data_IF_142174563494
#
_entry.id   IF_142174563494
#
_cell.length_a   1.000
_cell.length_b   1.000
_cell.length_c   1.000
_cell.angle_alpha   90.00
_cell.angle_beta   90.00
_cell.angle_gamma   90.00
#
_symmetry.space_group_name_H-M   'P 1'
#
loop_
_entity.id
_entity.type
_entity.pdbx_description
1 polymer ?
#
# COMPACT_ATOMS: atom_id res chain seq x y z
N UNK A 1 -52.47 25.86 64.35
CA UNK A 1 -51.58 26.09 65.32
C UNK A 1 -50.55 25.51 65.06
N UNK A 2 -49.67 26.65 64.60
CA UNK A 2 -48.20 26.16 63.92
C UNK A 2 -46.84 25.28 65.12
N UNK A 3 -46.39 24.89 64.22
CA UNK A 3 -44.84 24.49 64.87
C UNK A 3 -43.86 24.52 64.15
N UNK A 4 -42.72 24.69 65.14
CA UNK A 4 -41.55 25.65 64.28
C UNK A 4 -40.18 24.88 63.98
N UNK A 5 -39.73 25.43 62.97
CA UNK A 5 -38.86 24.60 61.99
C UNK A 5 -37.62 24.56 62.87
N UNK A 6 -36.78 23.70 62.40
CA UNK A 6 -35.39 23.63 62.91
C UNK A 6 -34.58 24.09 61.65
N UNK A 7 -33.33 25.30 61.82
CA UNK A 7 -32.21 25.37 60.77
C UNK A 7 -31.35 24.87 61.43
N UNK A 8 -30.52 24.13 60.61
CA UNK A 8 -29.40 23.37 60.27
C UNK A 8 -28.73 24.15 59.43
N UNK A 9 -27.76 24.50 59.60
CA UNK A 9 -26.62 25.27 59.21
C UNK A 9 -25.52 24.13 58.66
N UNK A 10 -25.36 23.52 57.51
CA UNK A 10 -24.16 23.02 57.31
C UNK A 10 -23.56 24.01 56.09
N UNK A 11 -22.23 23.76 57.30
CA UNK A 11 -21.14 24.23 57.14
C UNK A 11 -20.77 23.66 55.60
N UNK A 12 -20.43 24.36 54.84
CA UNK A 12 -19.52 23.97 53.13
C UNK A 12 -18.02 24.21 53.31
N UNK A 13 -17.27 22.92 53.89
CA UNK A 13 -16.24 23.08 53.65
C UNK A 13 -15.73 22.92 52.32
N UNK A 14 -14.79 24.11 51.50
CA UNK A 14 -14.93 24.61 50.12
C UNK A 14 -13.30 24.09 50.37
N UNK A 15 -12.66 22.53 49.74
CA UNK A 15 -11.57 21.70 49.79
C UNK A 15 -10.79 22.50 48.51
N UNK A 16 -9.90 23.30 48.78
CA UNK A 16 -9.25 23.68 47.30
C UNK A 16 -7.88 22.42 46.73
N UNK A 17 -8.39 21.89 45.87
CA UNK A 17 -7.69 21.04 45.13
C UNK A 17 -6.83 21.78 43.78
N UNK A 18 -6.14 22.65 44.73
CA UNK A 18 -4.58 22.91 43.55
C UNK A 18 -4.17 21.94 42.49
N UNK A 19 -4.62 22.07 41.39
CA UNK A 19 -4.71 21.79 39.81
C UNK A 19 -2.95 22.30 39.24
N UNK A 20 -2.44 22.17 39.91
CA UNK A 20 -0.72 22.57 39.37
C UNK A 20 -0.64 21.49 38.53
N UNK A 21 -0.96 20.82 37.30
CA UNK A 21 -0.13 20.37 36.29
C UNK A 21 0.02 21.02 35.49
N UNK A 22 0.58 21.31 35.45
CA UNK A 22 1.58 21.66 34.59
C UNK A 22 2.03 20.20 33.38
N UNK A 23 0.62 20.48 32.26
CA UNK A 23 1.05 19.58 30.92
C UNK A 23 2.63 19.55 30.54
N UNK A 24 4.07 19.23 31.15
CA UNK A 24 4.72 19.13 31.02
C UNK A 24 4.67 18.41 29.22
N UNK A 25 5.10 19.53 28.08
CA UNK A 25 5.31 19.15 27.17
C UNK A 25 7.12 18.73 26.72
N UNK A 26 6.31 17.06 26.77
CA UNK A 26 7.80 16.19 26.42
C UNK A 26 8.47 16.59 25.59
N UNK A 27 9.40 18.16 25.41
CA UNK A 27 10.37 17.69 24.36
C UNK A 27 10.99 16.30 24.03
N UNK A 28 10.01 16.17 22.81
CA UNK A 28 10.59 15.10 21.69
C UNK A 28 12.25 15.16 21.67
N UNK A 29 13.19 13.54 22.49
CA UNK A 29 14.43 13.35 22.92
C UNK A 29 14.96 13.53 21.57
N UNK A 30 16.09 14.41 21.60
CA UNK A 30 17.21 14.18 19.99
C UNK A 30 17.40 12.90 19.38
N UNK A 31 16.73 12.56 18.38
CA UNK A 31 17.44 11.02 17.43
C UNK A 31 18.97 11.01 17.93
N UNK A 32 18.59 9.44 18.32
CA UNK A 32 19.92 8.87 18.59
C UNK A 32 20.81 9.20 16.95
N UNK A 33 22.21 9.93 17.07
CA UNK A 33 22.64 10.02 15.65
C UNK A 33 23.05 9.35 15.53
N UNK A 34 23.76 8.25 16.27
CA UNK A 34 24.48 6.84 15.88
C UNK A 34 24.03 5.96 15.20
N UNK A 35 22.46 6.48 15.21
CA UNK A 35 21.43 4.78 15.56
C UNK A 35 21.14 5.69 13.62
N UNK A 36 20.89 6.98 13.53
CA UNK A 36 20.07 7.27 12.57
C UNK A 36 21.17 7.14 10.94
N UNK A 37 22.59 7.45 12.04
CA UNK A 37 23.90 7.01 10.85
C UNK A 37 23.75 5.77 10.38
N UNK A 38 23.43 4.89 11.17
CA UNK A 38 23.37 3.66 10.59
C UNK A 38 21.67 2.73 9.81
N UNK A 39 21.11 3.56 10.05
CA UNK A 39 20.00 3.19 9.01
C UNK A 39 19.60 4.14 8.21
N UNK A 40 20.78 5.12 7.56
CA UNK A 40 20.79 5.76 6.69
C UNK A 40 21.29 4.96 5.77
N UNK A 41 22.29 3.90 6.23
CA UNK A 41 23.07 2.87 5.61
C UNK A 41 22.67 2.12 4.85
N UNK A 42 21.62 1.07 5.57
CA UNK A 42 20.83 0.01 5.27
C UNK A 42 20.68 0.10 3.59
N UNK A 43 21.28 -0.42 3.02
CA UNK A 43 20.81 -0.92 1.23
C UNK A 43 19.18 -1.59 1.63
N UNK A 44 17.94 -0.51 1.59
CA UNK A 44 16.65 -1.26 1.41
C UNK A 44 16.15 -2.30 0.25
N UNK A 45 14.87 -2.97 1.09
CA UNK A 45 14.09 -3.84 -0.08
C UNK A 45 13.07 -3.14 -0.26
N UNK A 46 12.42 -2.43 -1.57
CA UNK A 46 11.70 -1.43 -1.16
C UNK A 46 10.15 -2.87 -1.18
N UNK A 47 9.11 -2.86 -0.68
CA UNK A 47 7.96 -3.60 -1.04
C UNK A 47 6.99 -3.22 -1.87
N UNK A 48 6.94 -1.78 -2.23
CA UNK A 48 5.75 -1.22 -2.96
C UNK A 48 5.65 -0.09 -3.52
N UNK A 49 5.59 -0.21 -4.86
CA UNK A 49 5.94 0.75 -5.53
C UNK A 49 5.44 0.82 -7.17
N UNK A 50 4.86 2.38 -7.85
CA UNK A 50 4.61 2.18 -8.81
C UNK A 50 5.38 2.85 -10.04
N UNK A 51 7.03 2.01 -10.03
CA UNK A 51 7.81 2.82 -10.80
C UNK A 51 7.73 2.80 -12.34
N UNK A 52 8.22 3.73 -13.02
CA UNK A 52 7.70 3.98 -14.35
C UNK A 52 8.67 3.49 -15.28
N UNK A 53 8.73 3.19 -16.14
CA UNK A 53 10.07 3.67 -17.22
C UNK A 53 10.33 4.49 -17.68
N UNK A 54 11.43 4.85 -18.30
CA UNK A 54 11.54 6.31 -19.05
C UNK A 54 10.86 6.35 -20.53
N UNK A 55 10.59 5.33 -21.25
CA UNK A 55 9.85 5.46 -21.75
C UNK A 55 8.42 6.41 -22.02
N UNK A 56 8.15 7.47 -22.91
CA UNK A 56 7.00 8.08 -23.10
C UNK A 56 6.00 6.81 -23.18
N UNK A 57 4.46 7.29 -22.42
CA UNK A 57 3.20 6.54 -22.64
C UNK A 57 3.46 4.35 -22.21
N UNK A 58 4.27 4.59 -20.77
CA UNK A 58 4.13 3.53 -19.97
C UNK A 58 3.12 3.23 -19.73
N UNK A 59 2.04 2.58 -21.00
CA UNK A 59 0.60 1.55 -20.58
C UNK A 59 0.73 0.48 -19.30
N UNK A 60 2.06 0.16 -19.13
CA UNK A 60 1.94 -1.29 -18.23
C UNK A 60 2.85 -0.87 -16.52
N UNK A 61 2.53 0.46 -16.60
CA UNK A 61 2.99 0.90 -15.07
C UNK A 61 2.28 1.08 -13.68
N UNK A 62 0.39 1.42 -14.06
CA UNK A 62 -0.33 0.77 -13.47
C UNK A 62 -1.67 0.85 -13.80
N UNK A 63 -2.85 -0.25 -13.19
CA UNK A 63 -3.82 -0.16 -13.82
C UNK A 63 -4.88 0.66 -13.18
N UNK A 64 -5.25 1.08 -12.32
CA UNK A 64 -5.68 2.45 -11.60
C UNK A 64 -4.99 3.71 -11.32
N UNK A 65 -4.20 3.57 -12.44
CA UNK A 65 -4.17 5.62 -12.15
C UNK A 65 -5.11 6.61 -11.72
N UNK A 66 -4.77 6.84 -10.41
CA UNK A 66 -5.64 7.37 -9.50
C UNK A 66 -5.98 9.61 -9.96
N UNK A 67 -5.21 9.70 -11.04
CA UNK A 67 -5.21 11.24 -11.72
C UNK A 67 -6.33 10.95 -12.36
N UNK A 68 -7.30 9.94 -12.86
CA UNK A 68 -8.30 9.46 -13.87
C UNK A 68 -9.60 9.73 -12.54
N UNK A 69 -9.90 9.55 -11.58
CA UNK A 69 -10.29 9.95 -10.15
C UNK A 69 -10.55 11.04 -10.06
N UNK A 70 -12.28 11.97 -10.07
CA UNK A 70 -12.72 12.99 -9.60
C UNK A 70 -12.03 14.17 -8.80
N UNK A 71 -11.38 15.16 -8.83
CA UNK A 71 -10.68 15.73 -8.08
C UNK A 71 -11.52 15.49 -6.25
N UNK A 72 -10.48 15.14 -5.37
CA UNK A 72 -10.53 14.98 -4.44
C UNK A 72 -9.63 15.90 -3.74
N UNK A 73 -10.06 16.30 -2.31
CA UNK A 73 -8.84 16.86 -0.67
C UNK A 73 -7.49 15.95 -0.71
N UNK A 74 -6.44 16.71 -1.09
CA UNK A 74 -5.16 15.95 -1.07
C UNK A 74 -4.44 15.56 0.26
N UNK A 75 -3.65 15.27 0.81
CA UNK A 75 -3.01 15.56 2.15
C UNK A 75 -1.98 16.33 1.51
N UNK A 76 -1.87 17.36 2.74
CA UNK A 76 -0.96 18.37 2.87
C UNK A 76 -0.22 18.32 2.27
N UNK A 77 0.75 16.85 2.71
CA UNK A 77 2.24 16.74 2.54
C UNK A 77 2.49 16.58 1.02
N UNK A 78 1.49 16.02 0.27
CA UNK A 78 1.07 15.57 -1.43
C UNK A 78 1.11 16.52 -2.10
N UNK A 79 0.81 17.78 -1.64
CA UNK A 79 0.70 18.94 -2.70
C UNK A 79 1.66 19.17 -3.07
N UNK A 80 1.34 20.11 -4.32
CA UNK A 80 3.04 20.02 -5.10
C UNK A 80 3.83 21.22 -4.41
N UNK A 81 3.23 22.28 -4.03
CA UNK A 81 3.49 23.66 -3.26
C UNK A 81 4.01 22.89 -1.99
N UNK A 82 4.00 21.85 -1.24
CA UNK A 82 4.68 21.52 0.32
C UNK A 82 6.09 21.52 -0.03
N UNK A 83 7.05 22.36 0.79
CA UNK A 83 8.29 22.74 0.56
C UNK A 83 9.32 20.63 0.87
N UNK A 84 8.78 19.84 1.10
CA UNK A 84 9.08 18.48 1.11
C UNK A 84 10.11 18.30 -0.53
N UNK A 85 9.18 18.54 -1.32
CA UNK A 85 9.14 17.93 -2.54
C UNK A 85 10.79 19.57 -3.18
N UNK A 86 10.78 20.56 -2.59
CA UNK A 86 11.82 21.09 -3.25
C UNK A 86 13.27 20.56 -2.21
N UNK A 87 12.95 19.99 -0.77
CA UNK A 87 14.43 18.71 -0.40
C UNK A 87 14.66 17.78 -1.42
N UNK A 88 13.06 16.93 -2.07
CA UNK A 88 13.02 15.89 -2.99
C UNK A 88 14.19 16.62 -4.33
N UNK A 89 13.95 17.63 -4.84
CA UNK A 89 14.24 17.75 -6.14
C UNK A 89 15.73 18.14 -5.80
N UNK A 90 16.00 18.78 -4.43
CA UNK A 90 17.44 18.95 -3.95
C UNK A 90 18.33 17.71 -4.07
N UNK A 91 17.83 16.85 -3.42
CA UNK A 91 18.98 15.29 -3.61
C UNK A 91 18.52 14.57 -4.54
N UNK A 92 17.62 14.50 -5.03
CA UNK A 92 18.38 14.03 -6.53
C UNK A 92 18.66 14.66 -7.90
N UNK A 93 18.08 15.98 -8.01
CA UNK A 93 18.80 16.53 -9.13
C UNK A 93 19.65 17.55 -8.83
N UNK A 94 20.20 17.83 -7.58
CA UNK A 94 21.14 18.53 -7.13
C UNK A 94 20.43 20.35 -7.02
N UNK A 95 18.64 20.49 -7.04
CA UNK A 95 18.21 22.00 -7.22
C UNK A 95 19.13 23.17 -6.25
N UNK A 96 19.27 23.61 -6.45
CA UNK A 96 20.04 25.00 -5.36
C UNK A 96 18.51 25.84 -4.99
N UNK A 97 17.35 25.93 -5.56
CA UNK A 97 16.46 27.00 -4.94
C UNK A 97 15.54 26.64 -4.17
N UNK A 98 14.78 27.72 -3.52
CA UNK A 98 13.67 27.32 -2.59
C UNK A 98 12.35 27.57 -3.69
N UNK A 99 12.28 27.90 -4.75
CA UNK A 99 10.78 28.30 -5.28
C UNK A 99 10.69 27.03 -6.69
N UNK A 100 9.33 26.77 -6.69
CA UNK A 100 8.84 25.78 -7.96
C UNK A 100 8.03 26.42 -8.96
N UNK A 101 9.11 27.90 -8.92
CA UNK A 101 8.12 28.28 -10.16
C UNK A 101 9.45 29.21 -11.53
N UNK A 102 8.90 29.71 -12.16
CA UNK A 102 9.95 30.70 -12.81
C UNK A 102 10.63 30.05 -13.42
N UNK A 103 12.13 31.05 -14.05
CA UNK A 103 13.34 30.17 -14.70
C UNK A 103 13.61 29.32 -14.29
N UNK A 104 14.09 29.51 -12.82
CA UNK A 104 15.21 28.31 -12.06
C UNK A 104 14.43 27.03 -12.07
N UNK A 105 13.02 26.93 -12.23
CA UNK A 105 11.89 26.06 -12.18
C UNK A 105 11.99 25.29 -13.71
N UNK A 106 12.22 26.07 -14.77
CA UNK A 106 12.63 25.51 -16.05
C UNK A 106 13.68 25.20 -16.44
N UNK A 107 14.77 25.71 -15.54
CA UNK A 107 16.11 24.75 -15.63
C UNK A 107 16.25 23.76 -15.45
N UNK A 108 15.50 23.28 -13.83
CA UNK A 108 15.05 22.34 -13.28
C UNK A 108 14.69 21.25 -13.69
N UNK A 109 13.81 21.78 -14.82
CA UNK A 109 13.01 20.66 -15.87
C UNK A 109 14.08 20.13 -16.70
N UNK A 110 14.53 21.24 -17.40
CA UNK A 110 15.34 20.83 -18.01
C UNK A 110 16.73 19.75 -17.49
N UNK A 111 17.15 20.05 -17.07
CA UNK A 111 17.93 18.72 -16.25
C UNK A 111 17.01 17.86 -16.00
N UNK A 112 16.15 17.66 -15.33
CA UNK A 112 15.55 16.39 -15.26
C UNK A 112 15.16 15.64 -16.57
N UNK A 113 14.83 16.07 -17.69
CA UNK A 113 15.06 15.62 -18.98
C UNK A 113 15.97 15.15 -19.48
N UNK A 114 17.48 16.12 -18.98
CA UNK A 114 18.55 15.64 -19.60
C UNK A 114 19.13 14.45 -18.98
N UNK A 115 18.99 14.35 -17.70
CA UNK A 115 19.22 13.18 -16.48
C UNK A 115 18.76 11.76 -17.23
N UNK A 116 17.41 11.80 -17.25
CA UNK A 116 16.56 11.05 -17.40
C UNK A 116 16.89 10.69 -19.64
N UNK A 117 17.70 11.67 -20.33
CA UNK A 117 18.46 10.77 -21.38
C UNK A 117 19.73 10.27 -21.48
N UNK A 118 20.26 11.17 -20.57
CA UNK A 118 21.68 10.08 -20.21
C UNK A 118 21.87 8.92 -19.96
N UNK A 119 20.33 8.67 -18.30
CA UNK A 119 20.57 7.69 -18.03
C UNK A 119 19.87 6.77 -18.98
N UNK A 120 18.93 6.94 -20.31
CA UNK A 120 17.60 6.40 -20.88
C UNK A 120 18.13 4.73 -20.02
N UNK A 121 17.35 3.57 -20.20
CA UNK A 121 16.96 2.56 -19.67
C UNK A 121 17.46 2.42 -18.32
N UNK A 122 18.85 3.31 -17.73
CA UNK A 122 19.12 2.76 -16.59
C UNK A 122 18.90 3.78 -15.82
N UNK A 123 17.77 4.76 -16.12
CA UNK A 123 17.22 5.73 -15.46
C UNK A 123 16.39 5.06 -13.59
N UNK A 124 15.88 4.39 -13.89
CA UNK A 124 15.30 3.26 -12.48
C UNK A 124 16.24 2.63 -11.68
N UNK A 125 17.19 2.30 -12.54
CA UNK A 125 18.36 1.49 -11.74
C UNK A 125 18.99 2.37 -11.21
N UNK A 126 19.61 3.72 -11.66
CA UNK A 126 20.36 4.95 -10.93
C UNK A 126 19.49 5.80 -9.94
N UNK A 127 18.30 5.95 -9.80
CA UNK A 127 16.96 6.45 -8.82
C UNK A 127 17.66 5.41 -7.93
N UNK A 128 17.56 4.13 -8.13
CA UNK A 128 17.54 3.05 -6.98
C UNK A 128 18.84 3.08 -6.30
N UNK A 129 19.85 3.62 -7.13
CA UNK A 129 21.32 4.10 -6.22
C UNK A 129 21.25 5.41 -5.06
N UNK A 130 20.33 6.31 -6.09
CA UNK A 130 20.67 7.18 -4.94
C UNK A 130 20.28 7.36 -3.62
N UNK A 131 18.89 6.61 -4.07
CA UNK A 131 18.14 6.37 -2.84
C UNK A 131 18.92 5.09 -1.58
N UNK A 132 19.93 4.21 -2.15
CA UNK A 132 20.28 3.55 -1.43
C UNK A 132 19.14 1.82 -1.14
N UNK A 133 18.58 1.35 -1.98
CA UNK A 133 17.30 0.99 -2.23
C UNK A 133 18.19 -0.07 -3.45
N UNK A 134 18.42 -1.32 -2.88
CA UNK A 134 18.94 -2.61 -3.39
C UNK A 134 17.78 -3.61 -4.65
N UNK A 135 17.12 -3.89 -4.17
CA UNK A 135 15.45 -3.98 -5.00
C UNK A 135 14.14 -3.57 -4.41
N UNK A 136 13.42 -3.50 -5.67
CA UNK A 136 12.18 -2.75 -5.27
C UNK A 136 11.33 -3.90 -6.08
N UNK A 137 10.49 -4.14 -5.73
CA UNK A 137 8.73 -4.31 -5.76
C UNK A 137 8.24 -3.61 -6.66
N UNK A 138 7.80 -3.81 -8.14
CA UNK A 138 7.60 -2.57 -8.85
C UNK A 138 5.66 -3.39 -9.06
N UNK A 139 4.87 -2.77 -8.77
CA UNK A 139 3.29 -3.42 -8.94
C UNK A 139 3.57 -2.83 -10.56
N UNK A 140 2.62 -3.57 -11.20
CA UNK A 140 2.81 -3.09 -13.06
C UNK A 140 2.18 -4.21 -13.33
N UNK A 141 1.29 -3.84 -14.77
CA UNK A 141 0.84 -4.53 -15.43
C UNK A 141 1.86 -5.98 -16.28
N UNK A 142 2.55 -5.42 -16.74
CA UNK A 142 4.09 -6.06 -17.36
C UNK A 142 5.38 -5.38 -16.94
N UNK A 143 6.42 -5.94 -16.64
CA UNK A 143 7.73 -5.55 -16.37
C UNK A 143 8.08 -5.13 -17.85
N UNK A 144 8.96 -3.54 -18.03
CA UNK A 144 9.38 -3.15 -19.11
C UNK A 144 10.95 -2.49 -19.54
N UNK A 145 11.27 -1.65 -20.12
CA UNK A 145 12.90 -1.15 -20.10
C UNK A 145 13.23 -0.74 -18.81
N UNK A 146 14.61 -1.22 -18.45
CA UNK A 146 14.95 -0.46 -17.00
C UNK A 146 14.18 -1.35 -15.85
N UNK A 147 13.47 -1.77 -15.89
CA UNK A 147 12.49 -2.36 -14.73
C UNK A 147 12.55 -3.42 -14.40
N UNK A 148 13.79 -4.44 -14.24
CA UNK A 148 13.65 -5.38 -14.60
C UNK A 148 14.70 -6.28 -13.40
N UNK A 149 14.80 -7.70 -13.07
CA UNK A 149 15.78 -8.43 -12.42
C UNK A 149 17.19 -7.83 -12.92
N UNK A 150 17.85 -7.91 -11.80
CA UNK A 150 18.02 -8.39 -9.73
C UNK A 150 17.12 -6.75 -9.28
N UNK A 151 16.98 -5.92 -9.89
CA UNK A 151 16.92 -4.83 -9.22
C UNK A 151 15.78 -4.33 -8.96
N UNK A 152 15.09 -5.03 -9.83
CA UNK A 152 13.43 -4.93 -9.93
C UNK A 152 12.76 -6.23 -9.47
N UNK A 153 11.77 -6.61 -8.71
CA UNK A 153 11.26 -7.62 -9.07
C UNK A 153 8.97 -7.32 -9.24
N UNK A 154 8.48 -7.84 -9.93
CA UNK A 154 7.08 -8.02 -10.27
C UNK A 154 6.52 -8.61 -9.05
N UNK A 155 5.26 -7.39 -9.20
CA UNK A 155 4.01 -7.93 -8.90
C UNK A 155 2.91 -7.32 -9.67
N UNK A 156 2.21 -8.31 -9.83
CA UNK A 156 0.95 -8.59 -10.64
C UNK A 156 -0.20 -8.10 -10.00
N UNK A 157 -1.38 -7.52 -11.12
CA UNK A 157 -2.33 -7.18 -10.77
C UNK A 157 -3.31 -7.84 -10.44
N UNK A 158 -4.35 -8.02 -10.22
CA UNK A 158 -5.37 -9.34 -9.66
C UNK A 158 -6.77 -9.10 -9.72
N UNK A 159 -7.42 -7.75 -9.67
CA UNK A 159 -8.91 -7.67 -9.45
C UNK A 159 -9.19 -7.62 -11.05
N UNK A 160 -8.87 -7.50 -12.01
CA UNK A 160 -9.69 -8.12 -13.03
C UNK A 160 -10.11 -9.59 -13.32
N UNK A 161 -9.18 -10.48 -12.39
CA UNK A 161 -9.94 -11.65 -12.20
C UNK A 161 -10.78 -11.87 -11.95
N UNK A 162 -11.45 -11.07 -10.58
CA UNK A 162 -12.36 -10.75 -9.69
C UNK A 162 -13.32 -10.44 -10.48
N UNK A 163 -13.39 -10.05 -11.60
CA UNK A 163 -14.59 -9.39 -12.47
C UNK A 163 -14.77 -9.59 -13.96
N UNK A 164 -15.25 -11.04 -14.20
CA UNK A 164 -15.02 -11.41 -14.89
C UNK A 164 -16.79 -11.57 -16.11
N UNK A 165 -17.39 -10.84 -15.12
CA UNK A 165 -18.88 -10.60 -15.45
C UNK A 165 -18.68 -8.79 -15.79
N UNK A 166 -20.18 -8.60 -16.23
CA UNK A 166 -20.24 -7.36 -16.30
C UNK A 166 -20.43 -6.05 -15.48
N UNK A 167 -19.62 -4.93 -15.41
CA UNK A 167 -19.16 -4.04 -14.39
C UNK A 167 -20.36 -3.15 -14.15
N UNK A 168 -21.57 -2.94 -15.02
CA UNK A 168 -22.03 -2.23 -15.32
C UNK A 168 -23.02 -1.61 -14.09
N UNK A 169 -23.27 -2.31 -13.11
CA UNK A 169 -24.30 -2.73 -11.82
C UNK A 169 -23.42 -1.90 -11.14
N UNK A 170 -21.87 -2.64 -11.01
CA UNK A 170 -20.97 -1.71 -9.99
C UNK A 170 -20.68 -0.22 -10.29
N UNK A 171 -20.59 -0.26 -11.54
CA UNK A 171 -20.09 1.37 -12.11
C UNK A 171 -21.33 2.31 -11.47
N UNK A 172 -22.15 1.88 -11.95
CA UNK A 172 -23.60 2.27 -11.36
C UNK A 172 -23.75 2.85 -9.86
N UNK A 173 -23.44 2.05 -9.08
CA UNK A 173 -23.57 1.81 -7.42
C UNK A 173 -22.56 3.20 -7.10
N UNK A 174 -21.49 3.03 -7.96
CA UNK A 174 -19.97 3.71 -7.40
C UNK A 174 -19.27 4.79 -8.26
N UNK A 175 -20.12 6.03 -7.98
CA UNK A 175 -19.77 7.37 -8.62
C UNK A 175 -18.39 7.72 -9.09
N UNK A 176 -18.05 7.82 -7.70
CA UNK A 176 -16.34 7.84 -7.48
C UNK A 176 -15.51 6.52 -8.37
N UNK A 177 -15.53 5.75 -8.21
CA UNK A 177 -14.75 4.57 -8.67
C UNK A 177 -15.34 4.13 -10.26
N UNK A 178 -15.87 4.74 -10.79
CA UNK A 178 -17.17 4.36 -12.26
C UNK A 178 -15.60 4.31 -13.12
N UNK A 179 -14.37 5.03 -13.47
CA UNK A 179 -13.78 5.19 -14.46
C UNK A 179 -12.81 4.31 -14.47
N UNK A 180 -12.57 3.60 -12.99
CA UNK A 180 -11.69 2.07 -13.10
C UNK A 180 -12.17 0.93 -13.19
N UNK A 181 -13.45 0.47 -13.29
CA UNK A 181 -13.60 -0.54 -13.22
C UNK A 181 -13.41 -0.80 -14.96
N UNK A 182 -13.56 0.17 -16.00
CA UNK A 182 -13.13 0.17 -17.65
C UNK A 182 -11.24 -0.71 -17.89
N UNK A 183 -10.84 0.08 -17.00
CA UNK A 183 -9.63 -0.55 -16.88
C UNK A 183 -9.23 -1.88 -16.36
N UNK A 184 -9.60 -2.44 -15.69
CA UNK A 184 -9.88 -3.87 -15.09
C UNK A 184 -10.47 -4.49 -15.96
N UNK A 185 -11.88 -4.19 -16.74
CA UNK A 185 -12.12 -4.97 -18.16
C UNK A 185 -11.28 -4.98 -19.21
N UNK A 186 -10.12 -4.13 -19.06
CA UNK A 186 -9.50 -3.67 -20.51
C UNK A 186 -8.26 -4.82 -20.29
N UNK A 187 -7.57 -5.37 -18.28
CA UNK A 187 -6.77 -6.15 -18.08
C UNK A 187 -7.18 -7.24 -18.20
N UNK A 188 -8.73 -7.70 -18.08
CA UNK A 188 -8.67 -9.04 -18.30
C UNK A 188 -8.65 -9.12 -19.37
N UNK A 189 -9.42 -8.35 -20.39
CA UNK A 189 -9.16 -8.42 -22.16
C UNK A 189 -7.81 -8.78 -22.41
N UNK A 190 -6.61 -8.19 -21.92
CA UNK A 190 -5.39 -8.41 -22.06
C UNK A 190 -5.39 -9.81 -21.64
N UNK A 191 -5.30 -10.47 -20.37
CA UNK A 191 -4.97 -11.62 -19.42
C UNK A 191 -6.31 -12.87 -20.25
N UNK A 192 -7.27 -12.78 -20.91
CA UNK A 192 -7.60 -13.84 -22.37
C UNK A 192 -6.45 -13.67 -23.52
N UNK A 193 -6.44 -12.70 -23.72
CA UNK A 193 -5.48 -12.20 -25.26
C UNK A 193 -4.44 -13.17 -25.22
N UNK A 194 -3.29 -13.02 -23.55
CA UNK A 194 -2.74 -13.39 -23.24
C UNK A 194 -2.59 -15.50 -23.21
N UNK A 195 -3.57 -15.69 -22.88
CA UNK A 195 -4.19 -17.07 -22.85
C UNK A 195 -4.85 -17.68 -24.30
N UNK A 196 -4.77 -16.69 -25.78
CA UNK A 196 -5.33 -17.15 -26.73
C UNK A 196 -7.11 -17.41 -26.58
N UNK A 197 -7.61 -16.56 -25.64
CA UNK A 197 -9.08 -16.86 -25.30
C UNK A 197 -9.69 -15.24 -25.80
N UNK A 198 -10.79 -15.50 -26.43
CA UNK A 198 -11.59 -14.11 -27.04
C UNK A 198 -12.29 -13.51 -25.68
N UNK A 199 -13.54 -14.81 -25.30
CA UNK A 199 -14.37 -14.18 -24.66
C UNK A 199 -14.08 -15.13 -22.89
N UNK A 200 -14.60 -14.35 -22.03
CA UNK A 200 -14.67 -15.55 -20.50
C UNK A 200 -15.32 -17.14 -20.53
N UNK A 201 -15.33 -17.92 -20.51
CA UNK A 201 -15.34 -19.19 -20.23
C UNK A 201 -16.74 -19.24 -20.05
N UNK A 202 -18.11 -20.13 -20.76
CA UNK A 202 -19.53 -20.07 -20.35
C UNK A 202 -19.77 -20.51 -18.89
N UNK A 203 -18.67 -21.54 -17.78
CA UNK A 203 -18.93 -21.63 -16.55
C UNK A 203 -17.95 -21.13 -15.60
N UNK A 204 -18.07 -21.40 -14.46
CA UNK A 204 -17.24 -20.73 -13.47
C UNK A 204 -16.21 -21.81 -13.64
N UNK A 205 -15.77 -22.99 -13.70
CA UNK A 205 -15.22 -24.17 -13.34
C UNK A 205 -13.97 -24.04 -14.34
N UNK A 206 -14.74 -23.65 -16.34
CA UNK A 206 -13.88 -23.29 -17.50
C UNK A 206 -12.54 -21.87 -16.64
N UNK A 207 -13.56 -20.98 -16.01
CA UNK A 207 -12.80 -19.83 -16.12
C UNK A 207 -11.61 -19.69 -15.23
N UNK A 208 -12.02 -20.72 -13.89
CA UNK A 208 -10.99 -21.00 -13.06
C UNK A 208 -9.73 -21.55 -13.63
N UNK A 209 -10.45 -22.48 -14.55
CA UNK A 209 -9.04 -23.82 -15.39
C UNK A 209 -8.51 -23.00 -16.26
N UNK A 210 -9.31 -22.20 -17.47
CA UNK A 210 -8.95 -21.95 -18.48
C UNK A 210 -8.43 -20.01 -18.37
N UNK A 211 -8.45 -19.51 -17.29
CA UNK A 211 -8.08 -18.21 -17.08
C UNK A 211 -7.48 -18.09 -15.82
N UNK A 212 -8.25 -18.23 -14.72
CA UNK A 212 -7.39 -17.57 -13.36
C UNK A 212 -6.25 -17.98 -13.03
N UNK A 213 -6.19 -19.77 -12.83
CA UNK A 213 -5.15 -20.81 -13.25
C UNK A 213 -3.50 -20.49 -13.80
N UNK A 214 -4.42 -20.57 -15.19
CA UNK A 214 -3.01 -19.99 -16.04
C UNK A 214 -2.36 -19.03 -16.06
N UNK A 215 -3.12 -17.97 -15.74
CA UNK A 215 -2.53 -16.16 -15.88
C UNK A 215 -1.52 -16.45 -14.27
N UNK A 216 -1.90 -17.42 -13.48
CA UNK A 216 -1.41 -17.01 -11.91
C UNK A 216 -0.03 -17.57 -12.48
N UNK A 217 -0.17 -18.78 -13.00
CA UNK A 217 1.24 -19.52 -13.61
C UNK A 217 2.24 -18.96 -14.56
N UNK A 218 1.45 -18.17 -15.38
CA UNK A 218 2.27 -17.78 -16.48
C UNK A 218 3.09 -16.56 -15.26
N UNK A 219 2.02 -15.48 -14.99
CA UNK A 219 2.90 -14.59 -13.95
C UNK A 219 4.13 -15.12 -13.09
N UNK A 220 3.83 -16.16 -12.49
CA UNK A 220 4.41 -16.75 -11.66
C UNK A 220 5.98 -17.62 -12.31
N UNK A 221 5.75 -18.03 -13.70
CA UNK A 221 6.70 -18.39 -14.68
C UNK A 221 7.46 -17.30 -14.91
N UNK A 222 6.99 -16.01 -15.29
CA UNK A 222 8.02 -14.96 -15.42
C UNK A 222 8.78 -14.32 -14.76
N UNK A 223 8.74 -14.62 -13.30
CA UNK A 223 9.25 -13.92 -11.84
C UNK A 223 8.33 -12.89 -11.32
N UNK A 224 6.88 -13.60 -11.15
CA UNK A 224 5.99 -12.89 -10.57
C UNK A 224 6.45 -13.32 -9.05
N UNK A 225 6.07 -11.92 -7.75
CA UNK A 225 6.80 -12.71 -6.54
C UNK A 225 5.20 -12.52 -5.55
N UNK A 226 4.68 -11.86 -6.50
CA UNK A 226 3.51 -11.45 -5.39
C UNK A 226 2.31 -11.07 -6.32
N UNK A 227 1.08 -11.32 -5.94
CA UNK A 227 -0.47 -10.31 -6.93
C UNK A 227 -0.53 -9.41 -5.70
N UNK A 228 -1.53 -8.57 -6.60
CA UNK A 228 -1.78 -7.07 -5.66
C UNK A 228 -3.33 -6.94 -5.95
N UNK A 229 -4.02 -6.80 -5.16
CA UNK A 229 -5.32 -6.74 -5.15
C UNK A 229 -5.58 -4.75 -4.66
N UNK A 230 -6.16 -4.17 -5.39
CA UNK A 230 -6.56 -2.71 -5.39
C UNK A 230 -8.06 -2.41 -4.75
N UNK A 231 -8.54 -3.61 -4.97
CA UNK A 231 -9.84 -4.01 -4.17
C UNK A 231 -10.72 -3.00 -3.46
N UNK A 232 -9.72 -2.18 -2.59
CA UNK A 232 -10.48 -0.99 -1.44
C UNK A 232 -10.93 0.40 -2.57
N UNK A 233 -10.52 0.43 -3.98
CA UNK A 233 -10.72 1.36 -4.27
C UNK A 233 -12.30 1.34 -5.29
N UNK A 234 -12.57 -0.14 -5.02
CA UNK A 234 -13.71 -1.14 -6.06
C UNK A 234 -14.75 -1.49 -5.14
N UNK A 235 -14.41 -1.57 -3.90
CA UNK A 235 -15.34 -2.33 -2.94
C UNK A 235 -14.89 -2.41 -1.77
N UNK A 236 -15.60 -2.39 -1.12
CA UNK A 236 -15.05 -2.70 0.68
C UNK A 236 -14.60 -4.59 0.53
N UNK A 237 -13.11 -4.48 1.56
CA UNK A 237 -12.36 -5.77 1.96
C UNK A 237 -13.16 -7.03 2.55
N UNK A 238 -14.51 -6.84 2.69
CA UNK A 238 -15.13 -7.72 3.44
C UNK A 238 -15.45 -9.31 2.26
N UNK A 239 -14.40 -9.69 1.75
CA UNK A 239 -14.38 -11.10 1.48
C UNK A 239 -15.05 -12.65 2.24
N UNK A 240 -16.32 -12.43 2.51
CA UNK A 240 -16.80 -13.16 3.23
C UNK A 240 -16.65 -15.03 2.53
N UNK A 241 -17.56 -15.67 3.40
CA UNK A 241 -17.27 -16.92 2.99
C UNK A 241 -18.31 -17.14 1.50
N UNK A 242 -17.86 -18.00 0.39
CA UNK A 242 -19.00 -17.99 -0.45
C UNK A 242 -18.82 -19.31 -0.78
N UNK A 243 -19.50 -20.52 -1.00
CA UNK A 243 -19.82 -21.95 -1.85
C UNK A 243 -19.06 -21.94 -3.35
N UNK A 244 -18.73 -22.90 -3.46
CA UNK A 244 -18.43 -22.99 -5.14
C UNK A 244 -20.12 -22.88 -6.11
N UNK A 245 -20.62 -23.46 -5.34
CA UNK A 245 -22.01 -23.66 -5.70
C UNK A 245 -22.57 -22.59 -5.92
N UNK A 246 -22.60 -21.55 -4.92
CA UNK A 246 -23.40 -20.29 -4.60
C UNK A 246 -22.75 -19.33 -6.12
N UNK A 247 -21.66 -19.90 -5.62
CA UNK A 247 -20.75 -18.58 -7.30
C UNK A 247 -20.61 -19.17 -8.63
N UNK A 248 -20.76 -20.53 -8.49
CA UNK A 248 -21.38 -20.92 -10.18
C UNK A 248 -22.93 -20.83 -10.61
N UNK A 249 -23.56 -20.31 -9.95
CA UNK A 249 -24.88 -20.46 -9.73
C UNK A 249 -25.21 -18.60 -10.54
N UNK A 250 -24.11 -18.07 -9.64
CA UNK A 250 -24.27 -16.14 -10.01
C UNK A 250 -23.33 -16.38 -12.06
N UNK A 251 -22.32 -17.28 -11.76
CA UNK A 251 -21.61 -16.57 -12.83
C UNK A 251 -22.55 -17.70 -14.32
N UNK A 252 -22.77 -18.96 -13.70
CA UNK A 252 -23.87 -19.08 -15.03
C UNK A 252 -25.06 -18.02 -15.72
N UNK A 253 -25.44 -17.55 -14.73
CA UNK A 253 -26.89 -16.64 -14.83
C UNK A 253 -26.37 -15.66 -15.69
N UNK A 254 -25.52 -15.04 -15.13
CA UNK A 254 -24.87 -13.73 -15.91
C UNK A 254 -23.18 -13.62 -16.92
N UNK A 255 -23.20 -14.92 -17.40
CA UNK A 255 -21.34 -14.63 -18.48
C UNK A 255 -21.89 -15.26 -19.58
N UNK A 256 -23.62 -14.61 -19.91
CA UNK A 256 -23.89 -15.56 -21.45
C UNK A 256 -23.60 -13.72 -22.39
N UNK A 257 -23.75 -13.87 -23.17
CA UNK A 257 -23.56 -13.02 -24.15
C UNK A 257 -24.42 -12.06 -23.54
N UNK A 258 -24.35 -10.57 -23.75
CA UNK A 258 -25.61 -9.84 -24.05
C UNK A 258 -26.50 -9.77 -22.74
N UNK A 259 -26.20 -10.99 -21.63
CA UNK A 259 -26.87 -10.97 -19.56
C UNK A 259 -26.78 -9.22 -19.51
N UNK A 260 -27.32 -8.87 -18.65
CA UNK A 260 -27.94 -8.06 -18.05
C UNK A 260 -26.37 -8.07 -17.05
N UNK A 261 -25.97 -6.90 -15.97
CA UNK A 261 -25.09 -7.27 -14.91
C UNK A 261 -25.56 -7.51 -13.75
N UNK A 262 -25.02 -8.57 -13.34
CA UNK A 262 -25.46 -8.71 -11.84
C UNK A 262 -25.86 -7.98 -10.68
N UNK A 263 -27.04 -8.05 -10.13
CA UNK A 263 -27.21 -7.25 -9.10
C UNK A 263 -25.74 -7.32 -8.01
N UNK A 264 -25.60 -6.07 -7.06
CA UNK A 264 -24.54 -6.22 -6.61
C UNK A 264 -24.16 -7.31 -5.61
N UNK A 265 -24.90 -7.55 -4.29
CA UNK A 265 -25.18 -8.60 -3.54
C UNK A 265 -24.88 -10.28 -4.36
N UNK A 266 -25.28 -10.27 -5.83
CA UNK A 266 -25.03 -11.74 -6.06
C UNK A 266 -23.36 -11.55 -6.64
N UNK A 267 -22.97 -9.89 -7.08
CA UNK A 267 -21.98 -10.30 -8.23
C UNK A 267 -20.34 -10.51 -6.59
N UNK A 268 -20.96 -9.90 -5.50
CA UNK A 268 -20.32 -9.60 -4.37
C UNK A 268 -19.77 -11.33 -4.03
N UNK A 269 -21.21 -12.08 -4.05
CA UNK A 269 -20.86 -13.54 -3.59
C UNK A 269 -19.88 -14.28 -4.67
N UNK A 270 -19.66 -14.07 -6.09
CA UNK A 270 -19.07 -14.31 -7.09
C UNK A 270 -17.56 -13.93 -6.62
N UNK A 271 -17.41 -12.79 -6.41
CA UNK A 271 -16.08 -12.26 -6.30
C UNK A 271 -15.00 -12.54 -5.11
N UNK A 272 -16.14 -12.64 -3.69
CA UNK A 272 -15.60 -13.47 -2.18
C UNK A 272 -15.20 -14.75 -2.87
N UNK A 273 -15.75 -15.65 -3.78
CA UNK A 273 -15.90 -16.83 -4.02
C UNK A 273 -14.11 -16.98 -4.81
N UNK A 274 -13.95 -16.21 -5.76
CA UNK A 274 -12.77 -15.80 -6.68
C UNK A 274 -11.42 -15.27 -6.27
N UNK A 275 -11.70 -14.36 -5.06
CA UNK A 275 -10.86 -13.54 -4.19
C UNK A 275 -10.39 -15.01 -3.40
N UNK A 276 -11.03 -15.85 -2.77
CA UNK A 276 -10.61 -17.03 -1.88
C UNK A 276 -9.53 -17.80 -2.77
N UNK A 277 -9.58 -18.02 -4.08
CA UNK A 277 -9.41 -19.12 -4.92
C UNK A 277 -8.48 -18.18 -5.57
N UNK A 278 -7.84 -17.46 -6.00
CA UNK A 278 -7.00 -16.93 -6.96
C UNK A 278 -5.90 -16.27 -5.31
N UNK A 279 -6.02 -15.95 -4.10
CA UNK A 279 -5.25 -16.22 -2.88
C UNK A 279 -4.73 -17.73 -2.83
N UNK A 280 -5.89 -18.77 -2.57
CA UNK A 280 -5.27 -20.20 -2.90
C UNK A 280 -4.12 -20.60 -3.41
N UNK A 281 -4.49 -20.05 -4.76
CA UNK A 281 -3.74 -20.35 -6.15
C UNK A 281 -2.26 -19.86 -6.03
N UNK A 282 -2.37 -18.73 -5.40
CA UNK A 282 -1.23 -17.97 -4.95
C UNK A 282 -0.22 -17.87 -4.04
N UNK A 283 -0.81 -18.66 -2.99
CA UNK A 283 -0.51 -19.61 -2.21
C UNK A 283 0.45 -20.71 -2.39
N UNK A 284 -0.47 -21.50 -3.32
CA UNK A 284 0.09 -22.76 -4.36
C UNK A 284 1.57 -22.54 -4.56
N UNK A 285 1.56 -21.56 -5.55
CA UNK A 285 3.04 -21.01 -6.36
C UNK A 285 3.76 -20.31 -5.36
N UNK A 286 3.47 -20.12 -4.27
CA UNK A 286 4.66 -19.01 -3.49
C UNK A 286 4.83 -18.14 -3.71
N UNK A 287 3.25 -17.32 -3.64
CA UNK A 287 3.46 -15.92 -4.32
C UNK A 287 2.70 -15.59 -3.23
N UNK A 288 2.91 -14.18 -2.39
CA UNK A 288 2.14 -13.24 -1.32
C UNK A 288 1.11 -12.77 -2.23
N UNK A 289 0.30 -12.32 -1.63
CA UNK A 289 -0.96 -11.33 -1.98
C UNK A 289 -0.75 -10.35 -0.80
N UNK A 290 -0.74 -9.40 -2.05
CA UNK A 290 -0.64 -7.66 -1.71
C UNK A 290 -1.99 -7.22 -1.35
N UNK A 291 -2.34 -6.98 -0.48
CA UNK A 291 -4.08 -6.03 -0.15
C UNK A 291 -3.64 -4.54 -0.26
N UNK A 292 -4.21 -3.67 -1.18
CA UNK A 292 -4.05 -2.20 -0.82
C UNK A 292 -5.05 -2.01 0.07
N UNK A 293 -4.73 -1.37 1.40
CA UNK A 293 -5.40 -1.33 2.38
C UNK A 293 -4.82 0.29 3.23
N UNK A 294 -6.01 1.09 2.45
CA UNK A 294 -5.68 2.48 2.53
C UNK A 294 -6.70 3.05 2.30
N UNK A 295 -7.13 4.85 3.13
CA UNK A 295 -8.32 5.53 2.87
C UNK A 295 -8.25 5.65 1.47
N UNK A 296 -9.78 5.73 0.69
CA UNK A 296 -9.84 5.95 -0.51
C UNK A 296 -9.78 7.65 -0.43
N UNK A 297 -10.61 7.97 -1.86
CA UNK A 297 -10.74 9.16 -2.30
C UNK A 297 -12.83 9.28 -2.56
N UNK A 298 -12.81 10.66 -2.70
CA UNK A 298 -13.74 10.87 -3.20
C UNK A 298 -15.14 10.76 -2.57
N UNK A 299 -16.28 11.52 -2.72
CA UNK A 299 -17.43 11.61 -2.40
C UNK A 299 -18.79 10.74 -1.83
N UNK A 300 -18.12 9.56 -2.44
CA UNK A 300 -19.21 8.02 -2.03
C UNK A 300 -18.33 7.22 -1.48
N UNK A 301 -16.70 7.42 -1.32
CA UNK A 301 -15.86 6.69 -0.32
C UNK A 301 -16.38 6.41 0.31
N UNK A 302 -16.23 4.77 0.96
CA UNK A 302 -17.12 4.59 2.83
C UNK A 302 -15.02 4.14 3.16
N UNK A 303 -14.94 4.85 4.02
CA UNK A 303 -13.67 4.67 4.65
C UNK A 303 -13.94 3.15 5.60
N UNK A 304 -14.75 2.83 6.21
CA UNK A 304 -14.65 1.95 6.92
C UNK A 304 -14.55 0.43 6.22
N UNK A 305 -14.78 0.30 4.67
CA UNK A 305 -14.60 -0.27 3.66
C UNK A 305 -13.21 -0.92 3.52
N UNK A 306 -12.13 0.13 3.92
CA UNK A 306 -10.62 -0.30 3.86
C UNK A 306 -10.11 -0.62 5.16
N UNK A 307 -11.41 -1.37 5.95
CA UNK A 307 -10.84 -1.36 7.19
C UNK A 307 -9.95 -2.95 7.38
N UNK A 308 -8.73 -3.03 8.05
CA UNK A 308 -7.95 -4.37 7.96
C UNK A 308 -8.79 -5.45 8.38
N UNK A 309 -9.28 -4.87 9.17
CA UNK A 309 -10.54 -6.71 10.07
C UNK A 309 -11.17 -7.03 9.12
N UNK A 310 -11.39 -6.48 8.10
CA UNK A 310 -12.80 -6.42 7.41
C UNK A 310 -12.14 -7.90 6.44
N UNK A 311 -10.66 -8.33 6.42
CA UNK A 311 -9.97 -9.52 5.99
C UNK A 311 -9.71 -10.70 6.59
N UNK A 312 -10.39 -10.36 7.87
CA UNK A 312 -10.08 -11.76 9.09
C UNK A 312 -10.97 -13.08 8.74
N UNK A 313 -12.24 -12.75 7.82
CA UNK A 313 -12.60 -13.97 7.67
C UNK A 313 -11.76 -14.69 6.95
N UNK A 314 -11.21 -14.20 5.86
CA UNK A 314 -10.16 -14.59 4.54
C UNK A 314 -8.98 -15.04 5.12
N UNK A 315 -8.34 -14.38 5.82
CA UNK A 315 -7.10 -14.52 6.05
C UNK A 315 -7.15 -15.91 7.72
N UNK A 316 -8.72 -15.72 8.25
CA UNK A 316 -8.38 -16.93 9.07
C UNK A 316 -8.93 -18.63 8.42
N UNK A 317 -9.12 -18.48 7.49
CA UNK A 317 -10.00 -19.14 6.59
C UNK A 317 -9.03 -21.00 6.16
N UNK A 318 -9.21 -22.05 7.04
CA UNK A 318 -8.17 -22.89 6.71
C UNK A 318 -7.37 -23.22 5.50
N UNK A 319 -8.45 -23.26 4.18
CA UNK A 319 -7.48 -23.38 2.84
C UNK A 319 -6.97 -22.22 2.73
N UNK A 320 -6.61 -21.29 3.42
CA UNK A 320 -5.46 -20.33 3.28
C UNK A 320 -4.30 -20.23 4.02
N UNK A 321 -4.27 -20.91 4.68
CA UNK A 321 -2.80 -21.33 5.14
C UNK A 321 -1.99 -21.12 5.25
N UNK A 322 -1.40 -21.28 3.91
CA UNK A 322 -0.84 -21.50 2.90
C UNK A 322 -0.09 -20.28 2.50
N UNK A 323 -1.05 -19.38 2.24
CA UNK A 323 -1.10 -18.35 1.48
C UNK A 323 -0.49 -16.35 2.66
N UNK A 324 0.20 -15.99 2.39
CA UNK A 324 0.78 -14.81 3.11
C UNK A 324 0.53 -13.87 2.24
N UNK A 325 -0.49 -12.63 3.09
CA UNK A 325 -1.15 -11.29 3.03
C UNK A 325 -0.19 -10.31 3.51
N UNK A 326 0.06 -9.58 2.83
CA UNK A 326 0.43 -8.30 3.22
C UNK A 326 -0.20 -7.11 2.78
N UNK A 327 -0.31 -6.24 4.26
CA UNK A 327 -1.31 -5.38 4.23
C UNK A 327 -0.71 -4.45 3.94
N UNK A 328 -0.89 -3.87 2.87
CA UNK A 328 -0.10 -2.47 1.89
C UNK A 328 -0.57 -1.58 2.59
N UNK A 329 0.38 -0.58 2.70
CA UNK A 329 -0.04 1.21 3.43
C UNK A 329 -0.26 0.79 4.84
N UNK A 330 -0.37 -0.46 5.33
CA UNK A 330 -0.51 -0.72 6.73
C UNK A 330 -1.88 -0.03 7.24
N UNK A 331 -2.50 -0.26 6.51
CA UNK A 331 -3.88 0.21 6.99
C UNK A 331 -4.77 2.02 7.52
N UNK A 332 -3.53 2.67 7.57
CA UNK A 332 -3.50 3.75 7.35
C UNK A 332 -4.26 4.08 8.55
N UNK A 333 -5.26 5.37 8.58
CA UNK A 333 -6.25 5.36 10.20
C UNK A 333 -6.26 4.41 10.83
N UNK A 334 -6.66 2.89 10.21
CA UNK A 334 -6.53 1.79 10.94
C UNK A 334 -5.41 0.99 11.35
N UNK A 335 -4.40 2.03 11.26
CA UNK A 335 -2.55 0.89 11.53
C UNK A 335 -2.98 0.28 12.89
N UNK A 336 -3.87 0.64 13.98
CA UNK A 336 -4.07 -0.34 15.28
C UNK A 336 -4.75 -1.99 15.35
N UNK A 337 -5.52 -1.60 13.96
CA UNK A 337 -6.24 -2.99 12.96
C UNK A 337 -5.03 -3.87 12.65
N UNK A 338 -4.32 -3.40 11.77
CA UNK A 338 -3.47 -4.10 11.19
C UNK A 338 -2.44 -4.57 12.07
N UNK A 339 -2.03 -4.33 13.67
CA UNK A 339 -1.31 -4.96 15.10
C UNK A 339 -2.19 -6.23 15.67
N UNK A 340 -3.51 -5.94 15.57
CA UNK A 340 -4.04 -7.27 15.74
C UNK A 340 -4.11 -8.65 14.91
N UNK A 341 -3.98 -7.60 13.41
CA UNK A 341 -3.80 -9.08 12.76
C UNK A 341 -2.30 -9.92 12.42
N UNK A 342 -1.22 -9.57 13.20
CA UNK A 342 -0.16 -9.60 12.92
C UNK A 342 -0.15 -10.97 14.06
N UNK A 343 -0.79 -11.07 14.64
CA UNK A 343 -1.28 -12.42 15.72
C UNK A 343 -1.27 -13.38 14.63
N UNK A 344 -1.29 -13.57 13.35
CA UNK A 344 -1.63 -14.52 12.22
C UNK A 344 -0.58 -14.41 12.47
N UNK A 345 -0.09 -15.67 11.79
CA UNK A 345 1.86 -16.07 11.44
C UNK A 345 1.41 -16.08 9.88
N UNK A 346 0.36 -15.52 9.24
CA UNK A 346 0.78 -15.10 7.36
C UNK A 346 0.50 -13.88 7.11
N UNK A 347 0.66 -13.31 8.11
CA UNK A 347 0.28 -11.75 8.02
C UNK A 347 1.48 -10.94 7.88
N UNK A 348 1.41 -9.56 7.38
CA UNK A 348 2.74 -8.53 6.84
C UNK A 348 2.15 -7.55 7.03
N UNK A 349 2.72 -6.48 7.06
CA UNK A 349 2.03 -4.95 6.83
C UNK A 349 3.29 -4.22 6.53
N UNK A 350 3.10 -3.37 4.68
CA UNK A 350 4.22 -2.27 4.84
C UNK A 350 3.84 -1.55 5.28
N UNK A 351 4.88 -0.05 5.45
CA UNK A 351 4.55 1.36 5.89
C UNK A 351 4.47 1.88 4.38
N UNK A 352 4.11 1.63 3.24
CA UNK A 352 4.16 2.35 2.32
C UNK A 352 2.82 3.36 2.20
N UNK A 353 2.45 4.37 1.31
CA UNK A 353 1.93 5.40 1.78
C UNK A 353 1.22 6.54 2.92
N UNK A 354 1.68 5.37 3.80
CA UNK A 354 1.85 6.34 5.05
C UNK A 354 3.39 7.29 5.22
N UNK A 355 4.31 6.77 4.61
CA UNK A 355 5.57 7.31 4.80
C UNK A 355 5.16 8.61 3.64
N UNK A 356 4.53 8.74 2.92
CA UNK A 356 4.51 9.52 1.92
C UNK A 356 3.29 11.02 2.98
N UNK A 357 2.30 9.94 3.52
CA UNK A 357 1.53 11.03 3.74
C UNK A 357 1.34 11.60 5.21
N UNK A 358 2.04 10.85 5.75
CA UNK A 358 2.26 11.11 7.39
C UNK A 358 3.86 11.94 7.80
N UNK A 359 4.15 13.04 8.31
CA UNK A 359 5.25 13.45 8.99
C UNK A 359 5.69 12.07 9.65
N UNK A 360 7.17 12.40 9.79
CA UNK A 360 7.97 10.70 10.28
C UNK A 360 7.68 11.06 11.51
N UNK A 361 7.40 11.77 12.57
CA UNK A 361 7.15 11.81 14.16
C UNK A 361 5.64 11.11 13.92
N UNK A 362 4.91 11.41 12.78
CA UNK A 362 3.62 10.85 13.22
C UNK A 362 3.44 9.32 13.07
N UNK A 363 4.35 8.81 11.49
CA UNK A 363 4.83 7.66 11.47
C UNK A 363 5.20 6.75 12.36
N UNK A 364 6.16 7.62 12.56
CA UNK A 364 7.14 6.98 14.34
C UNK A 364 6.30 6.21 15.03
N UNK A 365 5.03 7.42 15.57
CA UNK A 365 4.47 6.78 16.73
C UNK A 365 3.28 5.90 15.99
N UNK A 366 2.83 5.59 14.82
CA UNK A 366 2.12 4.86 14.31
C UNK A 366 3.12 3.27 14.30
N UNK A 367 3.97 3.16 14.04
CA UNK A 367 4.84 1.75 13.87
C UNK A 367 5.52 1.44 14.79
N UNK A 368 5.64 2.20 16.20
CA UNK A 368 6.28 1.97 17.60
C UNK A 368 5.63 0.50 17.58
N UNK A 369 4.65 0.81 17.90
CA UNK A 369 3.71 -0.33 18.63
C UNK A 369 4.09 -1.99 18.04
N UNK A 370 4.03 -1.62 16.43
CA UNK A 370 4.56 -2.75 15.99
C UNK A 370 5.72 -3.24 15.80
N UNK A 371 6.48 -2.51 15.94
CA UNK A 371 8.51 -2.27 16.24
C UNK A 371 8.46 -3.53 17.62
N UNK A 372 7.94 -3.33 18.45
CA UNK A 372 7.82 -3.48 20.26
C UNK A 372 7.21 -4.97 20.07
N UNK A 373 6.40 -5.07 19.31
CA UNK A 373 5.59 -6.64 19.18
C UNK A 373 5.89 -7.13 18.55
N UNK A 374 5.71 -7.11 17.00
CA UNK A 374 6.33 -8.13 15.81
C UNK A 374 7.46 -7.16 14.80
N UNK A 375 8.28 -6.87 15.07
CA UNK A 375 9.50 -6.31 13.69
C UNK A 375 9.41 -7.61 12.98
N UNK A 376 9.34 -8.45 13.38
CA UNK A 376 9.44 -9.50 11.86
C UNK A 376 8.25 -9.40 10.94
N UNK A 377 7.53 -8.49 11.11
CA UNK A 377 6.14 -8.99 10.33
C UNK A 377 6.06 -7.13 9.62
N UNK A 378 7.08 -6.23 9.77
CA UNK A 378 6.90 -4.77 9.24
C UNK A 378 8.03 -5.06 7.90
N UNK A 379 7.30 -4.20 7.08
CA UNK A 379 8.30 -4.06 5.57
C UNK A 379 8.36 -2.73 5.33
N UNK A 380 8.97 -2.51 4.51
CA UNK A 380 9.34 -1.07 4.06
C UNK A 380 8.47 -1.06 2.44
N UNK A 381 7.65 -0.21 2.60
CA UNK A 381 7.69 0.02 1.21
C UNK A 381 7.50 1.70 1.01
N UNK A 382 7.96 2.56 -0.24
CA UNK A 382 7.70 3.42 -1.01
C UNK A 382 6.87 4.08 -0.94
N UNK A 383 6.09 3.32 -1.87
CA UNK A 383 4.41 3.62 -2.62
C UNK A 383 4.95 4.84 -3.55
N UNK A 384 6.27 4.67 -4.25
CA UNK A 384 6.72 5.67 -5.54
C UNK A 384 6.16 5.12 -6.56
N UNK A 385 5.34 6.65 -6.61
CA UNK A 385 4.34 6.93 -7.90
C UNK A 385 4.40 7.92 -8.30
N UNK A 386 4.06 8.56 -9.76
CA UNK A 386 4.54 9.97 -10.49
C UNK A 386 2.68 10.61 -9.87
N UNK A 387 3.62 11.73 -9.16
CA UNK A 387 2.44 13.24 -8.57
C UNK A 387 2.42 14.43 -9.28
N UNK A 388 1.91 13.92 -10.40
CA UNK A 388 1.51 15.09 -11.61
C UNK A 388 3.17 15.38 -12.43
N UNK A 389 3.03 15.98 -13.52
CA UNK A 389 4.23 16.05 -15.05
C UNK A 389 5.27 16.01 -14.16
N UNK A 390 5.73 16.93 -13.56
CA UNK A 390 6.49 17.74 -13.30
C UNK A 390 7.73 17.13 -11.84
N UNK A 391 6.80 15.65 -11.19
CA UNK A 391 7.12 15.32 -10.10
C UNK A 391 7.02 13.61 -10.40
N UNK A 392 7.86 12.97 -11.12
CA UNK A 392 7.86 11.60 -11.30
C UNK A 392 8.25 10.77 -9.96
N UNK A 393 7.81 9.40 -10.06
CA UNK A 393 8.13 8.61 -8.95
C UNK A 393 9.25 8.59 -8.38
N UNK A 394 10.80 9.08 -8.65
CA UNK A 394 12.01 9.01 -8.03
C UNK A 394 11.59 9.75 -7.13
N UNK A 395 10.77 10.70 -7.13
CA UNK A 395 10.77 11.90 -5.90
C UNK A 395 9.90 11.61 -4.88
N UNK A 396 9.22 10.91 -5.17
CA UNK A 396 8.03 9.83 -4.22
C UNK A 396 8.76 8.60 -3.30
N UNK A 397 9.69 8.28 -4.34
CA UNK A 397 10.56 7.24 -3.64
C UNK A 397 11.44 8.26 -2.74
N UNK A 398 11.82 8.82 -2.77
CA UNK A 398 13.28 9.89 -2.18
C UNK A 398 12.23 10.24 -1.05
N UNK A 399 10.93 10.58 -1.02
CA UNK A 399 9.98 10.93 -0.16
C UNK A 399 9.72 9.74 0.84
N UNK A 400 9.36 8.68 0.44
CA UNK A 400 9.09 7.49 1.30
C UNK A 400 10.18 6.61 2.05
N UNK A 401 11.08 6.88 1.31
CA UNK A 401 12.29 6.64 1.58
C UNK A 401 13.08 7.04 2.88
N UNK A 402 12.99 8.35 2.55
CA UNK A 402 14.03 9.33 4.08
C UNK A 402 12.90 9.57 5.02
N UNK A 403 11.54 9.35 4.52
CA UNK A 403 9.88 9.82 6.19
C UNK A 403 10.42 8.09 6.59
N UNK A 404 10.46 7.16 5.71
CA UNK A 404 10.91 5.46 6.89
C UNK A 404 11.72 5.59 7.60
N UNK A 405 13.01 6.00 7.31
CA UNK A 405 14.51 5.74 7.67
C UNK A 405 14.44 6.90 9.25
N UNK A 406 13.52 8.19 8.77
CA UNK A 406 13.45 9.09 10.08
C UNK A 406 12.40 8.78 10.98
N UNK A 407 11.59 8.01 9.99
CA UNK A 407 10.50 7.36 11.48
C UNK A 407 11.13 6.33 12.21
N UNK A 408 11.72 5.09 11.60
CA UNK A 408 12.23 4.17 12.16
C UNK A 408 13.48 4.86 12.95
N UNK A 409 14.32 6.12 12.72
CA UNK A 409 15.09 6.60 13.86
C UNK A 409 14.75 6.90 15.32
N UNK A 410 13.26 7.52 15.02
CA UNK A 410 12.38 8.15 16.08
C UNK A 410 12.08 7.24 17.18
N UNK A 411 11.41 6.31 15.97
CA UNK A 411 10.41 5.16 17.14
C UNK A 411 11.30 4.47 17.90
N UNK A 412 12.97 3.88 17.24
CA UNK A 412 14.14 2.78 17.91
C UNK A 412 14.71 3.63 19.08
N UNK A 413 14.91 5.13 18.63
CA UNK A 413 16.03 6.09 19.94
C UNK A 413 14.27 5.88 20.93
N UNK A 414 13.32 6.43 20.90
CA UNK A 414 12.57 6.15 21.99
C UNK A 414 12.23 5.22 22.63
N UNK A 415 12.13 4.07 21.87
CA UNK A 415 12.56 1.97 22.40
C UNK A 415 13.65 2.30 23.58
N UNK A 416 14.55 2.57 22.85
CA UNK A 416 16.30 2.93 23.62
C UNK A 416 15.69 3.55 24.86
N UNK A 417 15.88 5.07 24.94
CA UNK A 417 15.37 5.61 25.92
C UNK A 417 14.10 5.20 27.06
N UNK A 418 13.32 4.40 26.48
CA UNK A 418 12.29 3.35 27.65
C UNK A 418 12.53 2.29 28.24
N UNK A 419 14.21 1.83 27.27
CA UNK A 419 14.56 0.44 27.88
C UNK A 419 14.24 -0.87 27.47
N UNK A 420 12.99 -0.36 26.47
CA UNK A 420 12.46 -1.54 25.92
C UNK A 420 13.66 -2.56 24.95
N UNK A 421 14.38 -1.92 23.85
CA UNK A 421 15.60 -2.18 23.28
C UNK A 421 16.73 -1.60 23.65
N UNK A 422 18.03 -2.98 23.69
CA UNK A 422 19.28 -2.68 23.33
C UNK A 422 19.64 -1.59 21.94
N UNK A 423 21.15 -0.70 21.75
CA UNK A 423 21.12 0.02 20.86
C UNK A 423 21.61 -1.37 19.54
N UNK A 424 21.61 -2.50 20.15
CA UNK A 424 22.35 -3.46 19.45
C UNK A 424 20.96 -4.20 18.30
N UNK A 425 20.10 -4.44 19.06
CA UNK A 425 18.08 -4.58 18.89
C UNK A 425 17.74 -3.82 18.12
N UNK A 426 17.93 -2.70 18.71
CA UNK A 426 17.99 -1.13 17.61
C UNK A 426 17.93 -1.12 16.03
N UNK A 427 19.39 -1.49 15.91
CA UNK A 427 19.96 -1.75 14.56
C UNK A 427 19.46 -2.95 14.00
N UNK A 428 19.24 -4.14 14.15
CA UNK A 428 18.52 -5.75 13.97
C UNK A 428 17.20 -5.11 13.74
N UNK A 429 16.36 -4.50 14.23
CA UNK A 429 14.98 -4.68 13.85
C UNK A 429 15.36 -3.14 13.00
N UNK A 430 15.68 -2.05 12.76
CA UNK A 430 15.91 -1.43 11.45
C UNK A 430 16.28 -2.19 10.30
N UNK A 431 17.66 -3.13 10.43
CA UNK A 431 17.71 -3.73 8.98
C UNK A 431 16.91 -5.36 9.07
N UNK A 432 15.39 -5.62 9.80
CA UNK A 432 14.55 -6.49 9.82
C UNK A 432 13.40 -5.46 9.21
N UNK A 433 12.89 -4.68 9.16
CA UNK A 433 11.78 -3.63 8.47
C UNK A 433 12.47 -3.09 7.35
N UNK A 434 13.76 -2.59 6.80
CA UNK A 434 14.29 -1.84 5.25
C UNK A 434 14.39 -3.28 4.92
N UNK A 435 15.06 -4.29 5.58
CA UNK A 435 15.82 -5.38 4.31
C UNK A 435 15.61 -6.75 4.77
N UNK A 436 15.79 -7.60 5.70
CA UNK A 436 15.65 -8.53 5.68
C UNK A 436 14.30 -9.22 5.94
N UNK A 437 13.35 -9.05 6.19
CA UNK A 437 12.21 -9.30 6.21
C UNK A 437 11.62 -9.73 5.13
N UNK A 438 11.46 -8.70 4.27
CA UNK A 438 10.85 -8.77 2.46
C UNK A 438 11.96 -9.68 1.98
N UNK A 439 13.52 -9.58 2.23
CA UNK A 439 14.38 -10.58 1.37
C UNK A 439 14.10 -12.22 2.13
N UNK A 440 13.68 -12.53 3.30
CA UNK A 440 13.13 -13.31 3.64
C UNK A 440 11.73 -14.26 3.08
N UNK A 441 10.48 -12.85 2.99
CA UNK A 441 9.65 -12.99 2.47
C UNK A 441 9.46 -13.88 1.18
N UNK A 442 10.15 -13.18 0.26
CA UNK A 442 10.30 -13.31 -1.29
C UNK A 442 11.47 -14.16 -2.18
N UNK A 443 12.21 -14.96 -0.75
CA UNK A 443 13.56 -15.51 -1.22
C UNK A 443 14.38 -14.73 -2.11
N UNK A 444 14.81 -13.72 -1.51
CA UNK A 444 15.30 -12.77 -2.39
C UNK A 444 16.87 -12.35 -2.08
N UNK A 445 18.18 -13.14 -2.79
CA UNK A 445 19.79 -13.11 -2.43
C UNK A 445 19.43 -11.49 -2.73
N UNK A 446 20.34 -10.95 -1.83
CA UNK A 446 20.95 -9.59 -1.27
C UNK A 446 22.58 -10.04 -1.67
N UNK A 447 22.97 -9.00 -2.13
CA UNK A 447 24.33 -8.24 -2.41
C UNK A 447 25.16 -7.26 -1.20
#
# INVERSE_FOLDING_TARGET
>A
MPHPGRVIFSGALVLAFGIGRGTRVVAQSPVDSALAAFIAGIRAVDNHTHANTVVPADSDSDVLPLDGLPAFPSPVRLRPDHPVWIAAYKAIYGYQYGELSGPHFDELRATMRRIAQEQGERFPAWVLDQLGIEVMLANRIAMGPGIAPPRFRWVSYADALLLPLSTSGERAASPDAQVLYPLEEKLLRRYLADLSLKTVPATLDDYLRAVVTPTLERQRKDGCLAVKFEAAYLRALDFGPATRAAAARVYARYAAPGATAPPHGEYKTLQDFLFRYIAREAGRLGMAVHLHVFEGAGSYYHAAGSDPLLLEPAITDPSLRKTTFVIVHGGGIFAPHTAALFWKPNVYADVSGMVLAYPPAALARTIRPWLEQFPERVLFGSDAFANGPDAGWELAAWLGTTSARQALAIALTGMMEDGEVTRERAREIATMVLRTNAAGLYGLTLR
#
